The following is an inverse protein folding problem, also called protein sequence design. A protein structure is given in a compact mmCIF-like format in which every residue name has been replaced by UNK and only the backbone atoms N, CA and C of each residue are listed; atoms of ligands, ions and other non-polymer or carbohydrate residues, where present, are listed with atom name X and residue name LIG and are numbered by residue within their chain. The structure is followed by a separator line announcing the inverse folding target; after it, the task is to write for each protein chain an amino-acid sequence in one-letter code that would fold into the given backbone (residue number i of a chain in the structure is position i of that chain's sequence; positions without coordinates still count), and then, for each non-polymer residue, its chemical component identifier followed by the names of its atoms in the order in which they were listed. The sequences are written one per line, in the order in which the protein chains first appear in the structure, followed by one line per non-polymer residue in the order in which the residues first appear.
data_IF_675151963246
#
_entry.id   IF_675151963246
#
_cell.length_a   1.000
_cell.length_b   1.000
_cell.length_c   1.000
_cell.angle_alpha   90.00
_cell.angle_beta   90.00
_cell.angle_gamma   90.00
#
_symmetry.space_group_name_H-M   'P 1'
#
loop_
_entity.id
_entity.type
_entity.pdbx_description
1 polymer ?
#
# COMPACT_ATOMS: atom_id res chain seq x y z
N UNK A 1 3.87 -6.26 19.02
CA UNK A 1 3.30 -5.88 17.69
C UNK A 1 4.84 -5.71 17.30
N UNK A 2 5.19 -5.90 15.72
CA UNK A 2 6.36 -5.83 14.64
C UNK A 2 6.26 -4.88 13.75
N UNK A 3 6.75 -3.92 12.96
CA UNK A 3 6.54 -3.71 11.90
C UNK A 3 7.67 -3.95 10.54
N UNK A 4 6.92 -4.70 9.38
CA UNK A 4 8.02 -5.51 8.52
C UNK A 4 7.98 -4.30 7.83
N UNK A 5 8.87 -3.66 6.73
CA UNK A 5 8.78 -2.97 6.10
C UNK A 5 8.96 -3.95 4.37
N UNK A 6 8.61 -4.28 3.24
CA UNK A 6 8.38 -4.43 1.97
C UNK A 6 9.16 -3.07 1.07
N UNK A 7 10.36 -3.86 0.05
CA UNK A 7 10.73 -2.92 -0.53
C UNK A 7 10.09 -2.90 -1.76
N UNK A 8 8.93 -1.85 -2.72
CA UNK A 8 8.35 -2.12 -3.90
C UNK A 8 9.31 -1.72 -4.94
N UNK A 9 9.33 -2.97 -5.75
CA UNK A 9 10.12 -3.16 -7.36
C UNK A 9 9.47 -2.14 -8.30
N UNK A 10 8.46 -1.17 -7.38
CA UNK A 10 7.80 -0.26 -8.87
C UNK A 10 8.87 0.91 -9.03
N UNK A 11 9.79 1.32 -10.12
CA UNK A 11 11.00 2.41 -10.08
C UNK A 11 12.37 1.77 -9.72
N UNK A 12 12.42 0.25 -9.39
CA UNK A 12 13.62 -0.24 -9.40
C UNK A 12 13.95 -0.84 -10.63
N UNK A 13 15.18 -0.41 -10.91
CA UNK A 13 16.05 -0.30 -12.40
C UNK A 13 16.77 -1.98 -12.43
N UNK A 14 17.36 -2.55 -11.75
CA UNK A 14 18.39 -3.25 -11.52
C UNK A 14 17.59 -4.88 -11.65
N UNK A 15 18.33 -5.18 -11.10
CA UNK A 15 18.22 -7.59 -11.36
C UNK A 15 17.39 -7.44 -9.83
N UNK A 16 16.87 -8.51 -9.55
CA UNK A 16 15.69 -9.06 -8.33
C UNK A 16 17.00 -9.17 -7.32
N UNK A 17 17.96 -9.48 -7.63
CA UNK A 17 19.16 -9.85 -6.99
C UNK A 17 19.49 -8.79 -6.01
N UNK A 18 20.04 -7.79 -7.12
CA UNK A 18 20.56 -6.63 -6.40
C UNK A 18 18.98 -5.65 -5.53
N UNK A 19 17.93 -6.04 -5.99
CA UNK A 19 16.49 -5.50 -5.24
C UNK A 19 16.43 -6.31 -4.05
N UNK A 20 16.77 -7.63 -3.67
CA UNK A 20 17.00 -8.40 -2.76
C UNK A 20 18.10 -8.04 -1.22
N UNK A 21 19.33 -7.64 -2.33
CA UNK A 21 20.25 -7.32 -1.75
C UNK A 21 19.73 -5.73 -0.39
N UNK A 22 19.55 -5.05 -1.91
CA UNK A 22 18.90 -3.48 -0.80
C UNK A 22 18.26 -3.69 0.04
N UNK A 23 16.81 -4.43 0.15
CA UNK A 23 16.06 -4.42 1.30
C UNK A 23 16.57 -5.23 2.12
N UNK A 24 17.50 -6.42 2.38
CA UNK A 24 18.47 -6.64 3.26
C UNK A 24 19.32 -5.78 3.70
N UNK A 25 19.85 -4.76 3.38
CA UNK A 25 20.77 -3.94 3.44
C UNK A 25 20.28 -3.09 4.61
N UNK A 26 19.09 -2.37 3.96
CA UNK A 26 17.92 -1.49 4.82
C UNK A 26 17.12 -2.19 5.77
N UNK A 27 17.11 -3.29 6.03
CA UNK A 27 16.35 -3.86 7.33
C UNK A 27 14.70 -4.81 6.76
N UNK A 28 14.95 -4.32 5.63
CA UNK A 28 13.39 -4.59 5.15
C UNK A 28 13.24 -6.11 5.05
N UNK A 29 12.21 -6.51 5.49
CA UNK A 29 11.61 -7.78 5.27
C UNK A 29 11.09 -8.82 4.75
N UNK A 30 10.60 -7.82 3.21
CA UNK A 30 10.12 -8.64 2.20
C UNK A 30 10.22 -7.44 1.12
N UNK A 31 9.65 -7.98 -0.20
CA UNK A 31 9.66 -7.15 -1.22
C UNK A 31 7.86 -7.01 -1.30
N UNK A 32 7.56 -6.10 -2.32
CA UNK A 32 5.66 -6.20 -2.72
C UNK A 32 5.95 -5.45 -4.23
N UNK A 33 5.69 -6.34 -5.16
CA UNK A 33 5.72 -6.44 -6.67
C UNK A 33 4.54 -7.04 -7.43
N UNK A 34 4.28 -6.63 -8.85
CA UNK A 34 3.49 -7.60 -9.33
C UNK A 34 4.29 -8.89 -9.67
N UNK A 35 3.75 -9.96 -9.70
CA UNK A 35 4.07 -10.76 -10.27
C UNK A 35 4.66 -11.04 -11.79
N UNK A 36 5.99 -11.00 -12.16
CA UNK A 36 6.26 -11.29 -13.79
C UNK A 36 5.33 -12.06 -14.33
N UNK A 37 5.21 -11.58 -15.98
CA UNK A 37 4.16 -12.01 -16.45
C UNK A 37 4.94 -13.22 -17.16
N UNK A 38 6.54 -13.98 -17.31
CA UNK A 38 7.15 -14.89 -17.93
C UNK A 38 7.48 -15.63 -16.83
N UNK A 39 7.14 -16.96 -16.94
CA UNK A 39 7.51 -17.90 -16.14
C UNK A 39 9.11 -18.48 -15.31
N UNK A 40 10.25 -17.79 -16.18
CA UNK A 40 11.54 -18.13 -15.91
C UNK A 40 11.64 -16.59 -14.74
N UNK A 41 11.17 -15.43 -15.37
CA UNK A 41 11.18 -14.60 -14.16
C UNK A 41 10.96 -14.62 -12.66
N UNK A 42 9.65 -15.35 -12.99
CA UNK A 42 8.85 -15.83 -11.40
C UNK A 42 9.56 -16.90 -11.00
N UNK A 43 10.15 -17.76 -11.89
CA UNK A 43 10.95 -18.83 -11.29
C UNK A 43 12.07 -17.91 -10.62
N UNK A 44 13.08 -17.03 -11.02
CA UNK A 44 14.07 -16.27 -10.27
C UNK A 44 13.78 -15.68 -9.11
N UNK A 45 12.73 -14.66 -9.19
CA UNK A 45 11.96 -13.55 -8.35
C UNK A 45 11.83 -14.65 -7.33
N UNK A 46 11.09 -15.95 -7.16
CA UNK A 46 11.14 -16.72 -6.27
C UNK A 46 12.37 -17.14 -5.73
N UNK A 47 13.16 -17.77 -6.68
CA UNK A 47 14.70 -18.18 -5.65
C UNK A 47 15.30 -17.14 -5.45
N UNK A 48 15.55 -15.88 -5.30
CA UNK A 48 15.87 -14.29 -4.69
C UNK A 48 15.13 -14.45 -3.57
N UNK A 49 14.14 -14.57 -3.64
CA UNK A 49 12.96 -14.24 -2.07
C UNK A 49 13.76 -15.58 -1.40
N UNK A 50 13.66 -16.57 -1.57
CA UNK A 50 13.79 -17.53 -0.80
C UNK A 50 15.51 -17.75 -0.02
N UNK A 51 16.32 -17.43 -1.09
CA UNK A 51 17.50 -17.11 -0.82
C UNK A 51 18.34 -15.91 -0.11
N UNK A 52 17.55 -14.94 0.34
CA UNK A 52 17.46 -13.81 1.12
C UNK A 52 16.42 -14.07 2.29
N UNK A 53 15.85 -14.70 2.58
CA UNK A 53 14.43 -15.05 3.46
C UNK A 53 13.48 -13.96 3.31
N UNK A 54 13.37 -13.18 2.33
CA UNK A 54 12.37 -12.16 2.15
C UNK A 54 10.96 -12.28 1.79
N UNK A 55 10.26 -12.24 2.60
CA UNK A 55 8.79 -12.27 2.11
C UNK A 55 8.14 -11.39 0.68
N UNK A 56 7.12 -11.81 0.22
CA UNK A 56 6.68 -11.14 -0.75
C UNK A 56 5.12 -10.45 -0.87
N UNK A 57 5.08 -9.96 -0.97
CA UNK A 57 3.41 -9.05 -1.15
C UNK A 57 3.18 -9.14 -2.80
N UNK A 58 1.84 -9.58 -3.41
CA UNK A 58 1.76 -9.75 -4.64
C UNK A 58 1.17 -8.33 -4.84
N UNK A 59 0.85 -7.46 -5.87
CA UNK A 59 1.03 -6.35 -6.15
C UNK A 59 -0.13 -6.55 -7.31
N UNK A 60 -1.26 -6.38 -7.18
CA UNK A 60 -1.95 -6.38 -8.30
C UNK A 60 -2.68 -5.26 -9.03
N UNK A 61 -2.70 -4.85 -10.10
CA UNK A 61 -3.62 -4.15 -10.79
C UNK A 61 -4.86 -5.06 -11.54
N UNK A 62 -6.15 -4.86 -11.56
CA UNK A 62 -7.02 -5.29 -12.14
C UNK A 62 -7.60 -4.49 -13.29
N UNK A 63 -7.64 -5.09 -14.27
CA UNK A 63 -8.13 -4.92 -15.67
C UNK A 63 -7.36 -3.43 -16.20
N UNK A 64 -6.01 -3.59 -16.91
CA UNK A 64 -5.41 -2.25 -16.76
C UNK A 64 -3.99 -2.98 -16.11
N UNK A 65 -3.04 -1.10 -16.04
CA UNK A 65 -2.05 -1.06 -15.21
C UNK A 65 -2.44 -0.11 -13.63
N UNK A 66 -1.48 0.52 -13.01
CA UNK A 66 -2.26 1.81 -12.06
C UNK A 66 -3.03 2.16 -12.26
N UNK A 67 -3.51 2.38 -13.63
CA UNK A 67 -4.83 3.33 -14.18
C UNK A 67 -5.24 2.10 -14.92
N UNK A 68 -6.87 2.01 -14.60
CA UNK A 68 -7.95 1.07 -15.11
C UNK A 68 -8.09 1.30 -16.16
N UNK A 69 -8.30 0.15 -17.04
CA UNK A 69 -9.13 -0.06 -18.63
C UNK A 69 -10.21 0.79 -17.76
N UNK A 70 -11.24 1.99 -18.29
CA UNK A 70 -11.85 2.98 -17.85
C UNK A 70 -12.96 2.11 -19.12
N UNK A 71 -13.23 1.43 -19.49
CA UNK A 71 -14.05 0.31 -20.34
C UNK A 71 -13.97 -1.02 -19.61
N UNK A 72 -13.46 -1.43 -19.07
CA UNK A 72 -13.23 -3.04 -18.14
C UNK A 72 -14.51 -2.78 -17.79
N UNK A 73 -15.44 -4.39 -17.94
CA UNK A 73 -16.53 -4.14 -16.73
C UNK A 73 -15.94 -4.54 -15.70
N UNK A 74 -16.68 -4.92 -14.53
CA UNK A 74 -16.40 -5.27 -13.01
C UNK A 74 -15.96 -7.11 -13.35
N UNK A 75 -16.35 -7.88 -14.29
CA UNK A 75 -16.38 -9.28 -14.79
C UNK A 75 -14.93 -9.24 -15.20
N UNK A 76 -14.58 -8.41 -16.41
CA UNK A 76 -13.03 -8.52 -16.33
C UNK A 76 -12.32 -8.12 -15.71
N UNK A 77 -12.65 -7.18 -14.75
CA UNK A 77 -11.94 -6.81 -13.31
C UNK A 77 -11.55 -8.21 -12.70
N UNK A 78 -13.04 -8.60 -12.08
CA UNK A 78 -12.76 -10.24 -11.37
C UNK A 78 -11.72 -11.50 -12.22
N UNK A 79 -11.83 -11.27 -13.69
CA UNK A 79 -11.12 -12.20 -14.42
C UNK A 79 -9.80 -11.54 -14.40
N UNK A 80 -9.61 -10.76 -14.62
CA UNK A 80 -8.12 -10.22 -14.01
C UNK A 80 -7.36 -10.38 -13.06
N UNK A 81 -7.91 -10.12 -12.30
CA UNK A 81 -7.92 -10.58 -10.23
C UNK A 81 -7.61 -12.43 -10.64
N UNK A 82 -8.54 -13.18 -10.96
CA UNK A 82 -8.17 -14.65 -10.25
C UNK A 82 -7.30 -14.51 -11.11
N UNK A 83 -6.54 -14.46 -12.53
CA UNK A 83 -5.68 -14.61 -13.41
C UNK A 83 -4.38 -14.24 -12.87
N UNK A 84 -4.22 -13.15 -12.02
CA UNK A 84 -2.95 -12.61 -11.59
C UNK A 84 -3.09 -13.34 -10.20
N UNK A 85 -3.77 -13.80 -9.27
CA UNK A 85 -3.45 -14.81 -8.45
C UNK A 85 -3.10 -15.52 -8.40
N UNK A 86 -3.89 -15.83 -9.16
CA UNK A 86 -2.81 -17.58 -9.65
C UNK A 86 -1.68 -17.39 -10.40
N UNK A 87 -1.46 -16.42 -11.20
CA UNK A 87 0.12 -16.54 -11.46
C UNK A 87 0.95 -16.34 -10.30
N UNK A 88 0.54 -15.16 -9.45
CA UNK A 88 1.26 -15.03 -8.02
C UNK A 88 1.72 -15.94 -7.05
N UNK A 89 0.66 -17.15 -7.13
CA UNK A 89 1.04 -17.98 -5.74
C UNK A 89 2.40 -18.91 -6.33
N UNK A 90 2.79 -19.33 -6.83
CA UNK A 90 4.05 -20.12 -6.66
C UNK A 90 5.62 -19.10 -6.28
N UNK A 91 5.10 -17.80 -6.14
CA UNK A 91 5.79 -16.76 -5.29
C UNK A 91 5.31 -16.78 -3.70
N UNK A 92 4.40 -17.45 -3.46
CA UNK A 92 4.48 -18.08 -1.96
C UNK A 92 3.51 -16.40 -1.04
N UNK A 93 2.97 -15.74 -1.79
CA UNK A 93 2.32 -14.09 -1.15
C UNK A 93 2.05 -14.26 0.26
N UNK A 94 2.46 -13.58 1.18
CA UNK A 94 1.87 -13.70 2.55
C UNK A 94 0.31 -12.81 1.99
N UNK A 95 0.18 -12.09 1.19
CA UNK A 95 -1.29 -11.57 0.69
C UNK A 95 -1.09 -10.70 -0.71
N UNK A 96 -2.00 -10.37 -0.57
CA UNK A 96 -2.25 -9.95 -2.17
C UNK A 96 -2.93 -8.26 -2.33
N UNK A 97 -2.05 -7.10 -2.42
CA UNK A 97 -2.27 -5.71 -2.34
C UNK A 97 -3.21 -6.04 -3.59
N UNK A 98 -4.23 -5.21 -3.71
CA UNK A 98 -5.39 -5.42 -4.90
C UNK A 98 -5.73 -3.61 -5.37
N UNK A 99 -5.60 -3.26 -6.61
CA UNK A 99 -6.02 -1.82 -6.73
C UNK A 99 -6.98 -2.57 -8.04
N UNK A 100 -8.39 -2.36 -7.21
CA UNK A 100 -9.50 -3.33 -7.55
C UNK A 100 -10.38 -1.79 -8.40
N UNK A 101 -10.67 -2.25 -9.55
CA UNK A 101 -12.32 -1.57 -9.58
C UNK A 101 -12.17 -0.53 -10.57
N UNK A 102 -12.97 0.53 -10.51
CA UNK A 102 -13.06 2.35 -11.44
C UNK A 102 -13.54 2.95 -10.52
N UNK A 103 -13.25 4.12 -10.72
CA UNK A 103 -13.22 5.98 -9.95
C UNK A 103 -15.17 5.75 -10.15
N UNK A 104 -14.94 5.36 -11.64
CA UNK A 104 -16.26 6.31 -12.34
C UNK A 104 -17.30 5.18 -12.29
N UNK A 105 -17.32 4.06 -11.63
CA UNK A 105 -18.49 3.12 -11.40
C UNK A 105 -19.38 3.68 -9.91
N UNK A 106 -20.49 3.37 -10.50
CA UNK A 106 -21.78 3.80 -9.13
C UNK A 106 -21.47 3.02 -7.71
N UNK A 107 -21.70 3.97 -6.59
CA UNK A 107 -21.36 2.87 -5.70
C UNK A 107 -22.20 1.18 -5.49
N UNK A 108 -23.50 1.20 -5.97
CA UNK A 108 -23.98 0.26 -5.93
C UNK A 108 -22.95 -1.26 -6.93
N UNK A 109 -22.51 -0.78 -7.86
CA UNK A 109 -21.59 -1.33 -8.53
C UNK A 109 -20.46 -1.77 -8.00
N UNK A 110 -19.79 -1.04 -7.21
CA UNK A 110 -18.47 -0.60 -6.73
C UNK A 110 -18.45 -1.92 -5.25
N UNK A 111 -19.66 -2.28 -4.47
CA UNK A 111 -20.36 -2.38 -3.43
C UNK A 111 -20.47 -4.42 -3.90
N UNK A 112 -21.20 -4.00 -5.26
CA UNK A 112 -21.47 -5.93 -5.64
C UNK A 112 -20.04 -6.38 -6.21
N UNK A 113 -18.82 -5.47 -6.93
CA UNK A 113 -17.43 -6.05 -7.25
C UNK A 113 -17.03 -6.42 -6.71
N UNK A 114 -16.92 -5.55 -5.15
CA UNK A 114 -15.93 -5.82 -3.59
C UNK A 114 -16.46 -7.03 -3.33
N UNK A 115 -17.64 -7.31 -2.92
CA UNK A 115 -18.12 -8.40 -2.45
C UNK A 115 -18.06 -9.87 -3.19
N UNK A 116 -17.97 -9.68 -4.26
CA UNK A 116 -17.30 -10.82 -5.65
C UNK A 116 -16.10 -10.87 -5.23
N UNK A 117 -15.46 -10.02 -5.02
CA UNK A 117 -13.87 -10.00 -5.48
C UNK A 117 -12.95 -11.04 -4.19
N UNK A 118 -14.23 -10.52 -2.80
CA UNK A 118 -13.64 -11.01 -1.72
C UNK A 118 -13.93 -12.76 -1.67
N UNK A 119 -15.31 -12.71 -1.85
CA UNK A 119 -15.99 -14.74 -2.18
C UNK A 119 -15.19 -14.99 -3.41
N UNK A 120 -14.68 -14.58 -3.81
CA UNK A 120 -13.45 -14.97 -5.10
C UNK A 120 -12.18 -15.25 -4.38
N UNK A 121 -11.92 -13.96 -3.54
CA UNK A 121 -10.74 -14.87 -2.50
C UNK A 121 -10.84 -15.84 -1.32
N UNK A 122 -11.71 -15.64 -1.09
CA UNK A 122 -12.25 -17.01 -0.14
C UNK A 122 -12.44 -18.00 -0.66
N UNK A 123 -13.16 -18.91 -2.22
CA UNK A 123 -12.76 -19.41 -2.39
C UNK A 123 -11.27 -19.85 -3.09
N UNK A 124 -10.06 -18.90 -3.43
CA UNK A 124 -9.04 -19.45 -3.89
C UNK A 124 -7.98 -19.48 -2.13
N UNK A 125 -8.58 -19.14 -0.82
CA UNK A 125 -8.33 -20.05 0.03
C UNK A 125 -6.91 -18.86 0.55
N UNK A 126 -6.98 -16.74 -0.18
CA UNK A 126 -6.19 -16.29 -0.18
C UNK A 126 -6.65 -14.94 0.83
N UNK A 127 -5.28 -14.23 1.10
CA UNK A 127 -6.14 -12.78 1.51
C UNK A 127 -5.35 -11.64 0.71
N UNK A 128 -6.95 -11.14 0.20
CA UNK A 128 -6.90 -9.82 -0.35
C UNK A 128 -7.00 -8.45 0.50
N UNK A 129 -6.51 -7.34 0.06
CA UNK A 129 -6.05 -6.27 0.62
C UNK A 129 -6.61 -5.50 -0.43
N UNK A 130 -7.19 -4.41 -0.57
CA UNK A 130 -7.74 -3.39 -1.64
C UNK A 130 -7.03 -2.36 -1.19
N UNK A 131 -6.48 -1.61 -2.51
CA UNK A 131 -5.56 -0.61 -1.94
C UNK A 131 -6.97 0.60 -2.18
N UNK A 132 -6.80 1.82 -1.41
CA UNK A 132 -6.89 3.10 -1.54
C UNK A 132 -6.02 3.88 -2.94
N UNK A 133 -6.55 3.95 -3.72
CA UNK A 133 -5.78 4.64 -5.17
C UNK A 133 -6.63 5.27 -6.12
N UNK A 134 -5.80 6.39 -6.50
CA UNK A 134 -7.03 6.85 -7.24
C UNK A 134 -7.08 6.85 -9.11
N UNK A 135 -8.30 7.01 -9.64
CA UNK A 135 -8.58 6.14 -10.87
C UNK A 135 -9.14 4.59 -10.34
N UNK A 136 -8.73 4.62 -9.26
CA UNK A 136 -9.47 2.76 -8.71
C UNK A 136 -10.83 3.13 -7.57
N UNK A 137 -11.89 2.34 -7.45
CA UNK A 137 -13.01 2.61 -6.67
C UNK A 137 -12.54 3.21 -5.40
N UNK A 138 -11.81 3.28 -4.60
CA UNK A 138 -11.32 3.56 -3.59
C UNK A 138 -10.42 4.90 -3.34
N UNK A 139 -10.62 5.40 -4.40
CA UNK A 139 -9.95 6.39 -4.67
C UNK A 139 -10.26 7.85 -3.67
N UNK A 140 -11.25 7.90 -2.82
CA UNK A 140 -11.69 8.83 -2.06
C UNK A 140 -12.32 8.16 -0.44
N UNK A 141 -12.23 8.81 0.67
CA UNK A 141 -12.45 8.55 1.47
C UNK A 141 -14.22 7.85 1.97
N UNK A 142 -15.16 8.69 1.01
CA UNK A 142 -16.44 8.63 1.77
C UNK A 142 -17.13 7.65 0.83
N UNK A 143 -16.42 7.60 -0.58
CA UNK A 143 -17.10 5.96 -1.17
C UNK A 143 -16.39 5.16 -0.66
N UNK A 144 -15.16 4.93 0.02
CA UNK A 144 -14.18 4.20 0.66
C UNK A 144 -15.19 3.75 1.79
N UNK A 145 -15.66 4.73 2.83
CA UNK A 145 -16.04 4.62 3.77
C UNK A 145 -17.11 3.65 3.74
N UNK A 146 -18.25 4.09 2.77
CA UNK A 146 -19.78 3.50 2.52
C UNK A 146 -19.54 2.10 1.65
N UNK A 147 -18.75 1.65 1.05
CA UNK A 147 -18.45 -0.05 0.53
C UNK A 147 -17.68 -0.47 2.14
N UNK A 148 -17.33 -0.06 3.03
CA UNK A 148 -16.65 -0.60 3.87
C UNK A 148 -17.88 -1.07 4.81
N UNK A 149 -18.50 -0.10 5.09
CA UNK A 149 -19.97 0.06 5.69
C UNK A 149 -20.80 -1.28 5.67
N UNK A 150 -20.92 -1.74 3.93
CA UNK A 150 -21.64 -2.34 3.45
C UNK A 150 -20.95 -3.73 3.28
N UNK A 151 -19.61 -4.13 3.28
CA UNK A 151 -19.08 -4.79 3.34
C UNK A 151 -17.63 -5.30 4.63
N UNK A 152 -18.18 -5.47 5.79
CA UNK A 152 -17.08 -5.12 6.80
C UNK A 152 -16.09 -6.10 7.17
N UNK A 153 -16.43 -7.43 6.56
CA UNK A 153 -15.26 -8.35 6.05
C UNK A 153 -13.63 -7.83 5.15
N UNK A 154 -13.78 -6.77 4.44
CA UNK A 154 -12.94 -6.28 3.12
C UNK A 154 -11.93 -6.10 4.65
N UNK A 155 -10.91 -6.35 4.17
CA UNK A 155 -9.43 -5.70 3.97
C UNK A 155 -8.82 -4.34 3.18
N UNK A 156 -8.30 -3.64 3.82
CA UNK A 156 -7.87 -2.48 3.29
C UNK A 156 -6.11 -2.63 3.02
N UNK A 157 -5.40 -1.65 1.74
CA UNK A 157 -4.25 -1.36 2.07
C UNK A 157 -4.16 -0.02 1.88
N UNK A 158 -3.70 1.02 3.16
CA UNK A 158 -4.04 2.11 2.97
C UNK A 158 -3.04 2.68 2.57
N UNK A 159 -3.15 3.49 1.24
CA UNK A 159 -2.03 4.15 0.81
C UNK A 159 -3.60 5.87 0.88
N UNK A 160 -3.14 6.93 1.71
CA UNK A 160 -3.79 8.07 2.32
C UNK A 160 -3.07 9.02 1.27
N UNK A 161 -2.04 9.24 0.67
CA UNK A 161 -1.53 10.24 -0.48
C UNK A 161 -2.25 10.10 -1.75
N UNK A 162 -3.28 9.52 -2.32
CA UNK A 162 -4.42 9.58 -3.23
C UNK A 162 -5.05 9.79 -2.65
N UNK A 163 -5.68 10.24 -1.43
CA UNK A 163 -7.06 11.07 -0.70
C UNK A 163 -6.38 12.27 -0.67
N UNK A 164 -5.75 12.57 -0.78
CA UNK A 164 -5.24 14.41 0.15
C UNK A 164 -4.92 14.88 -0.98
N UNK A 165 -4.75 14.71 -1.93
CA UNK A 165 -4.67 15.07 -3.51
C UNK A 165 -5.91 15.19 -4.22
N UNK A 166 -6.89 14.08 -4.02
CA UNK A 166 -8.62 14.68 -4.34
C UNK A 166 -8.99 15.00 -3.40
N UNK A 167 -8.77 15.13 -2.71
CA UNK A 167 -9.72 16.04 -1.50
C UNK A 167 -9.68 17.51 -1.43
N UNK A 168 -8.22 17.93 -2.12
CA UNK A 168 -7.00 19.75 -1.61
C UNK A 168 -6.87 19.08 -0.39
N UNK A 169 -6.75 18.53 0.31
CA UNK A 169 -6.45 18.64 2.11
C UNK A 169 -5.96 17.13 2.48
N UNK A 170 -5.23 17.49 3.60
CA UNK A 170 -4.72 16.78 4.85
C UNK A 170 -5.94 16.07 5.64
N UNK A 171 -5.74 14.44 5.62
CA UNK A 171 -6.58 13.89 5.86
C UNK A 171 -7.00 14.20 7.52
N UNK A 172 -6.36 14.77 8.12
CA UNK A 172 -6.84 15.25 9.81
C UNK A 172 -8.24 15.77 9.84
N UNK A 173 -8.83 16.52 8.18
CA UNK A 173 -9.94 16.68 8.21
C UNK A 173 -10.99 15.90 7.84
N UNK A 174 -10.63 14.39 8.09
CA UNK A 174 -11.50 13.53 7.83
C UNK A 174 -11.19 12.18 8.12
N UNK A 175 -11.09 12.73 10.11
CA UNK A 175 -10.56 11.74 10.99
C UNK A 175 -11.21 10.82 11.25
N UNK A 176 -12.85 10.76 11.25
CA UNK A 176 -14.02 9.88 11.65
C UNK A 176 -13.70 8.84 10.86
N UNK A 177 -13.31 9.35 9.51
CA UNK A 177 -13.33 8.57 8.06
C UNK A 177 -12.43 7.82 8.26
N UNK A 178 -10.71 8.31 8.66
CA UNK A 178 -9.49 7.14 9.01
C UNK A 178 -9.75 6.26 9.91
N UNK A 179 -10.55 6.63 11.06
CA UNK A 179 -10.55 5.74 12.56
C UNK A 179 -11.05 4.73 11.72
N UNK A 180 -12.42 4.60 11.05
CA UNK A 180 -13.45 3.97 10.33
C UNK A 180 -12.78 2.95 9.03
N UNK A 181 -11.99 3.39 8.74
CA UNK A 181 -10.84 2.54 7.42
C UNK A 181 -9.71 2.07 8.28
N UNK A 182 -9.21 2.32 9.21
CA UNK A 182 -8.24 1.99 9.92
C UNK A 182 -8.86 0.31 11.05
N UNK A 183 -10.09 0.53 11.02
CA UNK A 183 -10.49 -0.68 11.37
C UNK A 183 -10.56 -1.80 10.47
N UNK A 184 -10.26 -1.30 9.14
CA UNK A 184 -9.94 -2.50 7.68
C UNK A 184 -8.84 -2.72 7.67
N UNK A 185 -8.29 -1.76 8.03
CA UNK A 185 -6.49 -1.28 7.56
C UNK A 185 -5.74 -2.86 7.80
N UNK A 186 -5.03 -3.46 6.66
CA UNK A 186 -4.13 -4.54 7.03
C UNK A 186 -2.50 -4.38 6.22
N UNK A 187 -2.13 -3.29 5.69
CA UNK A 187 -1.45 -2.95 4.96
C UNK A 187 -1.44 -1.42 4.88
N UNK A 188 0.05 -1.07 4.86
CA UNK A 188 0.32 0.31 4.38
C UNK A 188 0.85 0.62 3.09
N UNK A 189 0.83 1.35 2.42
CA UNK A 189 1.89 2.30 1.63
C UNK A 189 1.88 3.62 2.16
N UNK A 190 3.27 3.67 2.82
CA UNK A 190 4.17 4.57 3.25
C UNK A 190 4.60 5.72 2.13
N UNK A 191 3.56 6.07 1.29
CA UNK A 191 3.88 7.53 0.74
C UNK A 191 3.25 9.05 1.02
N UNK A 192 3.96 9.77 1.22
CA UNK A 192 3.37 11.12 1.52
C UNK A 192 2.94 11.81 0.37
N UNK A 193 2.04 12.13 0.36
CA UNK A 193 1.04 13.28 -0.14
C UNK A 193 1.17 14.54 0.17
N UNK A 194 0.21 15.51 -0.71
CA UNK A 194 0.06 16.84 -0.26
C UNK A 194 -1.09 17.23 -1.26
N UNK A 195 -1.65 18.84 -0.65
CA UNK A 195 -2.90 19.24 -1.39
C UNK A 195 -2.81 18.88 -2.84
N UNK A 196 -1.79 19.73 -3.37
CA UNK A 196 -1.39 19.64 -4.90
C UNK A 196 -0.80 18.37 -5.62
N UNK A 197 -0.79 17.35 -4.93
CA UNK A 197 0.11 16.08 -5.66
C UNK A 197 0.37 14.90 -4.61
N UNK A 198 -0.26 13.80 -5.42
CA UNK A 198 -0.11 12.37 -4.73
C UNK A 198 1.04 11.90 -3.90
N UNK A 199 2.28 12.46 -4.24
CA UNK A 199 3.84 12.18 -3.81
C UNK A 199 4.70 13.93 -3.43
N UNK A 200 5.05 13.69 -2.39
CA UNK A 200 5.78 15.57 -2.04
C UNK A 200 7.69 14.78 -2.83
N UNK A 201 7.70 16.17 -3.13
CA UNK A 201 8.86 15.62 -3.94
C UNK A 201 10.21 15.14 -3.31
N UNK A 202 10.00 15.26 -1.23
CA UNK A 202 10.97 14.68 -0.70
C UNK A 202 10.37 14.68 0.39
N UNK A 203 10.03 13.54 1.73
CA UNK A 203 9.36 13.63 2.62
C UNK A 203 10.27 14.67 3.74
N UNK A 204 11.38 14.40 3.94
CA UNK A 204 11.88 14.93 4.81
C UNK A 204 12.21 16.37 4.61
N UNK A 205 11.57 17.08 3.53
CA UNK A 205 12.01 18.32 3.46
C UNK A 205 10.60 19.07 4.37
N UNK A 206 11.61 20.30 4.39
CA UNK A 206 10.71 21.15 5.69
C UNK A 206 9.47 21.76 5.34
N UNK A 207 9.22 21.95 4.28
CA UNK A 207 7.48 22.84 3.50
C UNK A 207 7.17 21.38 3.60
N UNK A 208 7.18 20.48 3.62
CA UNK A 208 6.59 18.97 3.86
C UNK A 208 6.08 18.63 4.92
N UNK A 209 6.61 18.93 6.05
CA UNK A 209 6.95 18.68 7.38
C UNK A 209 5.12 18.39 7.81
N UNK A 210 4.37 19.05 7.59
CA UNK A 210 2.78 19.32 8.15
C UNK A 210 2.42 18.42 7.30
N UNK A 211 2.75 18.14 5.84
CA UNK A 211 2.20 16.80 5.35
C UNK A 211 2.53 15.27 5.92
N UNK A 212 4.10 15.52 6.21
CA UNK A 212 4.36 14.48 6.74
C UNK A 212 3.60 13.65 7.95
N UNK A 213 3.61 15.00 9.03
CA UNK A 213 3.09 14.54 10.66
C UNK A 213 1.65 13.83 10.15
N UNK A 214 0.83 14.50 8.74
CA UNK A 214 -0.74 14.32 9.18
C UNK A 214 -0.52 12.55 8.63
N UNK A 215 0.24 12.55 7.57
CA UNK A 215 0.41 10.71 7.20
C UNK A 215 0.98 10.09 8.50
N UNK A 216 1.95 10.67 9.29
CA UNK A 216 1.96 10.04 10.55
C UNK A 216 1.11 9.60 11.34
N UNK A 217 0.00 10.66 11.58
CA UNK A 217 -0.97 10.41 12.61
C UNK A 217 -2.33 9.16 12.00
N UNK A 218 -1.95 9.09 10.67
CA UNK A 218 -3.11 8.34 10.13
C UNK A 218 -2.54 6.89 10.29
N UNK A 219 -1.02 6.59 9.87
CA UNK A 219 -0.56 5.16 10.73
C UNK A 219 -0.26 5.22 11.38
N UNK A 220 -0.19 5.89 12.59
CA UNK A 220 -0.73 5.61 13.96
C UNK A 220 -1.84 5.39 14.57
N UNK A 221 -2.92 5.99 14.08
CA UNK A 221 -4.20 5.30 14.13
C UNK A 221 -4.44 4.07 13.50
N UNK A 222 -3.79 3.28 12.14
CA UNK A 222 -4.00 2.22 11.88
C UNK A 222 -3.54 1.07 12.98
N UNK A 223 -2.11 1.25 13.27
CA UNK A 223 -1.59 0.91 14.34
C UNK A 223 -1.75 0.77 15.46
N UNK A 224 -2.62 1.50 16.25
CA UNK A 224 -3.97 1.35 17.48
C UNK A 224 -4.56 0.57 17.12
N UNK A 225 -5.35 0.63 16.09
CA UNK A 225 -6.34 -0.15 15.38
C UNK A 225 -6.02 -1.59 15.51
N UNK A 226 -5.07 -2.16 15.05
CA UNK A 226 -4.48 -3.23 14.49
C UNK A 226 -4.04 -3.99 16.06
N UNK A 227 -3.22 -3.02 16.84
CA UNK A 227 -2.52 -3.50 18.22
C UNK A 227 -4.06 -3.79 18.73
N UNK A 228 -4.94 -3.49 18.80
CA UNK A 228 -6.55 -3.62 19.42
C UNK A 228 -7.43 -5.27 19.09
N UNK A 229 -6.56 -4.92 17.39
CA UNK A 229 -7.21 -6.26 16.96
C UNK A 229 -6.48 -7.65 16.80
N UNK A 230 -5.45 -7.60 17.61
CA UNK A 230 -4.46 -8.35 18.00
C UNK A 230 -3.63 -8.94 17.16
N UNK A 231 -3.07 -8.06 16.17
CA UNK A 231 -1.89 -8.15 14.71
C UNK A 231 -0.69 -8.18 15.53
N UNK A 232 0.07 -9.07 15.45
CA UNK A 232 1.32 -9.13 15.84
C UNK A 232 2.29 -8.64 15.05
N UNK A 233 2.00 -8.62 13.77
CA UNK A 233 2.60 -7.90 12.42
C UNK A 233 2.27 -7.05 11.81
N UNK A 234 2.27 -5.53 12.05
CA UNK A 234 2.43 -4.67 10.78
C UNK A 234 2.71 -4.96 9.92
N UNK A 235 2.41 -4.38 8.39
CA UNK A 235 3.34 -4.49 7.41
C UNK A 235 3.12 -2.93 6.35
N UNK A 236 4.15 -2.78 5.86
CA UNK A 236 4.23 -1.48 5.37
C UNK A 236 5.30 -1.36 4.45
N UNK A 237 4.71 -0.43 3.13
CA UNK A 237 5.55 -0.44 1.88
C UNK A 237 6.14 1.13 1.55
N UNK A 238 7.15 1.42 1.76
CA UNK A 238 7.38 2.82 0.74
C UNK A 238 7.33 2.48 0.20
N UNK A 239 6.36 3.13 -0.75
CA UNK A 239 6.32 3.54 -2.18
C UNK A 239 5.89 4.35 -3.00
N UNK A 240 7.21 5.51 -2.33
CA UNK A 240 7.12 6.79 -3.44
C UNK A 240 7.72 6.25 -5.04
N UNK A 241 7.67 6.51 -6.00
CA UNK A 241 7.57 6.29 -7.53
C UNK A 241 8.21 6.87 -8.61
N UNK A 242 8.32 6.38 -9.65
CA UNK A 242 8.50 7.07 -10.68
C UNK A 242 7.23 7.72 -11.43
N UNK A 243 6.89 7.75 -13.28
CA UNK A 243 6.03 7.97 -13.45
C UNK A 243 5.35 9.19 -13.36
N UNK A 244 6.03 10.53 -13.34
CA UNK A 244 5.26 11.94 -12.56
C UNK A 244 5.38 11.71 -11.16
N UNK A 245 5.35 10.79 -10.33
CA UNK A 245 5.34 10.71 -8.96
C UNK A 245 6.67 11.34 -8.31
N UNK A 246 7.69 10.90 -8.66
CA UNK A 246 8.88 12.06 -8.13
C UNK A 246 9.13 13.01 -9.90
N UNK A 247 8.99 14.21 -8.67
CA UNK A 247 9.73 15.15 -9.40
C UNK A 247 11.10 15.41 -9.78
N UNK A 248 10.34 15.87 -11.12
CA UNK A 248 11.54 16.35 -11.94
C UNK A 248 12.38 17.93 -12.27
N UNK A 249 13.61 18.05 -12.86
CA UNK A 249 13.53 19.40 -13.06
C UNK A 249 13.05 19.90 -14.37
N UNK A 250 12.53 21.16 -15.10
CA UNK A 250 11.97 20.92 -15.85
C UNK A 250 13.12 20.75 -17.02
N UNK A 251 12.43 20.83 -18.27
CA UNK A 251 13.23 20.44 -19.68
C UNK A 251 14.32 19.53 -19.22
N UNK A 252 14.81 18.67 -18.49
CA UNK A 252 16.09 17.98 -18.29
C UNK A 252 15.32 16.62 -17.90
N UNK A 253 13.89 16.61 -17.69
CA UNK A 253 13.78 15.16 -16.65
C UNK A 253 14.64 14.72 -15.64
N UNK A 254 15.31 15.61 -14.86
CA UNK A 254 16.20 15.21 -13.82
C UNK A 254 15.71 14.87 -13.04
N UNK A 255 15.70 13.39 -11.84
CA UNK A 255 14.84 13.46 -11.03
C UNK A 255 15.39 14.27 -9.45
N UNK A 256 14.86 15.09 -9.25
CA UNK A 256 14.91 15.96 -7.69
C UNK A 256 15.52 15.16 -6.63
N UNK A 257 15.32 14.22 -6.62
CA UNK A 257 15.96 12.76 -5.14
C UNK A 257 16.18 11.61 -5.98
N UNK A 258 16.99 11.27 -5.34
CA UNK A 258 17.12 9.97 -5.55
C UNK A 258 15.65 8.80 -4.72
N UNK A 259 15.22 8.01 -5.35
CA UNK A 259 14.12 7.24 -5.16
C UNK A 259 14.57 6.25 -4.03
N UNK A 260 15.21 5.66 -4.49
CA UNK A 260 15.68 4.25 -3.14
C UNK A 260 16.06 4.82 -2.14
N UNK A 261 16.95 6.24 -2.08
CA UNK A 261 17.08 6.90 -0.61
C UNK A 261 15.98 7.29 0.11
N UNK A 262 14.77 8.23 -0.95
CA UNK A 262 13.68 8.25 -0.29
C UNK A 262 12.71 7.40 0.35
N UNK A 263 12.76 6.32 -0.38
CA UNK A 263 12.04 5.28 0.38
C UNK A 263 12.76 4.40 1.48
N UNK A 264 14.29 4.05 1.23
CA UNK A 264 14.80 3.50 2.73
C UNK A 264 14.53 4.60 3.37
N UNK A 265 14.47 6.52 3.44
CA UNK A 265 14.40 7.14 4.90
C UNK A 265 12.98 6.93 5.13
N UNK A 266 11.92 7.28 4.51
CA UNK A 266 10.54 6.99 4.93
C UNK A 266 10.71 5.71 5.82
N UNK A 267 11.06 4.67 5.16
CA UNK A 267 10.68 3.41 5.91
C UNK A 267 11.52 2.96 7.03
N UNK A 268 12.77 3.69 7.51
CA UNK A 268 13.61 3.32 8.72
C UNK A 268 12.52 4.97 9.34
N UNK A 269 12.59 5.81 8.92
CA UNK A 269 11.99 6.38 10.16
C UNK A 269 10.02 6.23 10.62
N UNK A 270 9.88 5.28 9.58
CA UNK A 270 8.75 5.04 9.88
C UNK A 270 9.05 3.54 11.26
N UNK A 271 9.79 2.93 10.97
CA UNK A 271 10.29 1.96 11.98
C UNK A 271 10.50 2.93 13.11
N UNK A 272 11.38 3.57 13.27
CA UNK A 272 11.44 4.32 14.19
C UNK A 272 10.63 4.77 14.90
N UNK A 273 9.27 5.72 14.69
CA UNK A 273 7.96 5.99 15.28
C UNK A 273 7.40 4.58 15.71
N UNK A 274 7.10 3.79 14.61
CA UNK A 274 6.54 2.60 15.52
C UNK A 274 6.94 2.34 16.79
N UNK A 275 8.51 1.64 16.95
CA UNK A 275 8.83 2.04 18.45
C UNK A 275 8.66 2.67 19.59
N UNK A 276 8.97 3.91 19.19
CA UNK A 276 8.55 4.85 19.67
C UNK A 276 7.05 4.53 20.11
N UNK A 277 6.39 5.00 19.34
CA UNK A 277 4.60 4.96 19.41
C UNK A 277 4.35 3.11 20.49
N UNK A 278 5.23 2.39 20.03
CA UNK A 278 4.81 0.80 21.03
C UNK A 278 5.42 1.17 22.38
N UNK A 279 6.67 2.16 22.92
CA UNK A 279 7.18 2.21 24.25
C UNK A 279 5.90 3.43 24.91
N UNK A 280 5.40 4.09 23.66
CA UNK A 280 4.10 5.14 24.80
C UNK A 280 3.18 4.38 25.01
N UNK A 281 2.80 3.27 24.56
CA UNK A 281 1.45 2.59 25.03
C UNK A 281 1.87 1.67 26.33
N UNK A 282 3.18 0.95 25.90
CA UNK A 282 3.82 -0.04 27.06
C UNK A 282 3.98 0.95 28.62
N UNK A 283 3.78 2.39 28.49
CA UNK A 283 4.01 3.13 29.44
C UNK A 283 2.46 3.47 30.17
N UNK A 284 2.01 4.07 29.09
CA UNK A 284 0.57 4.08 29.75
C UNK A 284 -0.18 3.17 30.28
N UNK A 285 0.00 1.92 29.83
CA UNK A 285 -0.72 0.45 30.46
C UNK A 285 -0.03 0.34 31.72
N UNK A 286 1.24 0.50 31.76
CA UNK A 286 1.98 0.28 32.86
C UNK A 286 1.59 1.60 33.82
N UNK A 287 0.72 2.63 34.01
CA UNK A 287 0.14 3.30 34.56
C UNK A 287 -0.76 3.17 35.35
N UNK A 288 -1.96 2.35 34.60
CA UNK A 288 -3.26 2.19 34.51
C UNK A 288 -3.28 0.82 35.12
N UNK A 289 -2.06 -0.12 35.54
CA UNK A 289 -1.95 -1.11 36.77
C UNK A 289 -1.86 -0.90 38.22
#
# INVERSE_FOLDING_TARGET
MQCDLFKTLWGHQGSFESAALLASAAGFSGIEAPAPEHDDQRTELAQVLRHHGLSYIAEICTAGSYVPDRHATPDEHLQSLEQKIQRSLPLEPVFFNVMGGCDAWPLDVQIDFFGRAQSLADRLGVLCSFETHRGRSFFNPWVTRDVLRALPELRITCDFSHWVVVCERLMDSEWETILEVAERAHHIHARVGYDQGPQVPHPAAPEYAEALASHERCWQAIWASQARRGFQRTTMTPEFGPDGYLHTLPFTHQPVADLWQVNSWIGKRQQDQFLRWLDAQRAAAAIEE
#
